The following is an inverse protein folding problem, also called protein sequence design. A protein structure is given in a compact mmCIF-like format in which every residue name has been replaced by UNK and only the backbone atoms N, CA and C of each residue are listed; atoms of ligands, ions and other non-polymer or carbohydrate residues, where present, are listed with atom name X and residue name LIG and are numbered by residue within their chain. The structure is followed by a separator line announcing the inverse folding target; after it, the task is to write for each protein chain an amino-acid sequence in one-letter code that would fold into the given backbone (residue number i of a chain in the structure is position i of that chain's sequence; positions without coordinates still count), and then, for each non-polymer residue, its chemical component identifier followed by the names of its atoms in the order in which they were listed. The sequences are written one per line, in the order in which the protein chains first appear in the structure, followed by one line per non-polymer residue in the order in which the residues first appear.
data_IF_631594117420
#
_entry.id   IF_631594117420
#
_cell.length_a   1.000
_cell.length_b   1.000
_cell.length_c   1.000
_cell.angle_alpha   90.00
_cell.angle_beta   90.00
_cell.angle_gamma   90.00
#
_symmetry.space_group_name_H-M   'P 1'
#
loop_
_entity.id
_entity.type
_entity.pdbx_description
1 polymer ?
#
# COMPACT_ATOMS: atom_id res chain seq x y z
N UNK A 1 -12.24 -17.28 -25.27
CA UNK A 1 -12.79 -17.62 -24.07
C UNK A 1 -12.63 -16.56 -23.48
N UNK A 2 -11.60 -16.38 -23.03
CA UNK A 2 -11.07 -15.21 -21.45
C UNK A 2 -11.24 -13.73 -22.10
N UNK A 3 -11.07 -13.63 -23.39
CA UNK A 3 -10.96 -12.20 -24.04
C UNK A 3 -12.37 -11.64 -23.98
N UNK A 4 -13.24 -12.85 -24.38
CA UNK A 4 -14.53 -12.32 -24.76
C UNK A 4 -15.48 -12.21 -22.88
N UNK A 5 -15.00 -12.84 -21.89
CA UNK A 5 -15.33 -12.47 -21.01
C UNK A 5 -14.60 -11.43 -20.20
N UNK A 6 -13.55 -10.77 -20.76
CA UNK A 6 -13.28 -9.56 -20.01
C UNK A 6 -13.91 -8.10 -20.69
N UNK A 7 -14.12 -8.65 -22.56
CA UNK A 7 -15.07 -7.62 -23.18
C UNK A 7 -16.19 -7.21 -22.36
N UNK A 8 -16.74 -8.19 -21.99
CA UNK A 8 -18.88 -8.59 -21.31
C UNK A 8 -18.03 -7.75 -19.91
N UNK A 9 -17.27 -8.30 -18.92
CA UNK A 9 -17.15 -7.28 -17.76
C UNK A 9 -16.97 -5.98 -17.77
N UNK A 10 -15.91 -5.49 -19.05
CA UNK A 10 -15.53 -3.98 -19.19
C UNK A 10 -17.18 -3.34 -19.35
N UNK A 11 -18.04 -4.19 -20.36
CA UNK A 11 -19.30 -3.17 -20.94
C UNK A 11 -19.92 -3.11 -19.80
N UNK A 12 -19.96 -4.41 -18.69
CA UNK A 12 -20.76 -4.28 -17.44
C UNK A 12 -20.34 -2.77 -16.56
N UNK A 13 -19.29 -3.08 -16.28
CA UNK A 13 -18.62 -2.18 -15.60
C UNK A 13 -19.03 -0.45 -15.99
N UNK A 14 -19.07 -0.30 -17.26
CA UNK A 14 -19.10 0.73 -17.84
C UNK A 14 -20.41 1.29 -17.33
N UNK A 15 -21.59 0.36 -18.13
CA UNK A 15 -23.08 0.72 -17.23
C UNK A 15 -23.31 0.90 -16.14
N UNK A 16 -22.72 0.60 -15.42
CA UNK A 16 -22.48 0.34 -13.71
C UNK A 16 -22.36 2.15 -13.01
N UNK A 17 -20.89 2.18 -14.26
CA UNK A 17 -20.75 4.27 -13.65
C UNK A 17 -21.69 4.84 -14.12
N UNK A 18 -22.42 4.98 -15.56
CA UNK A 18 -23.54 5.65 -16.26
C UNK A 18 -24.60 5.38 -15.33
N UNK A 19 -24.92 4.36 -14.50
CA UNK A 19 -25.70 3.71 -13.48
C UNK A 19 -26.07 5.05 -12.70
N UNK A 20 -24.71 5.22 -12.01
CA UNK A 20 -24.11 5.42 -10.55
C UNK A 20 -24.54 6.72 -10.81
N UNK A 21 -23.54 7.26 -12.27
CA UNK A 21 -23.06 8.72 -12.19
C UNK A 21 -24.55 9.18 -12.08
N UNK A 22 -25.61 8.83 -12.91
CA UNK A 22 -26.82 9.28 -13.50
C UNK A 22 -28.25 9.91 -12.17
N UNK A 23 -27.74 8.81 -11.24
CA UNK A 23 -28.17 8.77 -10.04
C UNK A 23 -27.53 9.94 -9.17
N UNK A 24 -26.26 10.29 -9.46
CA UNK A 24 -25.75 10.98 -8.34
C UNK A 24 -25.71 12.58 -9.17
N UNK A 25 -26.22 12.34 -10.06
CA UNK A 25 -26.80 14.07 -10.79
C UNK A 25 -28.17 14.25 -10.28
N UNK A 26 -28.88 13.24 -10.42
CA UNK A 26 -30.31 13.30 -9.82
C UNK A 26 -30.35 13.83 -8.45
N UNK A 27 -29.81 12.90 -7.62
CA UNK A 27 -29.97 13.29 -6.25
C UNK A 27 -28.34 13.63 -5.51
N UNK A 28 -27.88 14.25 -5.58
CA UNK A 28 -26.59 14.83 -5.04
C UNK A 28 -26.16 14.35 -4.06
N UNK A 29 -27.27 14.26 -2.59
CA UNK A 29 -26.90 14.32 -1.25
C UNK A 29 -27.64 12.90 -0.66
N UNK A 30 -27.61 12.17 -2.04
CA UNK A 30 -27.85 10.70 -1.79
C UNK A 30 -26.56 9.81 -1.68
N UNK A 31 -26.16 9.36 -0.73
CA UNK A 31 -25.36 8.54 -0.12
C UNK A 31 -25.18 7.40 -0.28
N UNK A 32 -25.83 7.08 -0.68
CA UNK A 32 -26.18 5.19 -1.34
C UNK A 32 -25.30 5.54 -2.69
N UNK A 33 -25.64 6.38 -3.60
CA UNK A 33 -24.87 6.38 -5.01
C UNK A 33 -23.60 6.74 -4.72
N UNK A 34 -23.21 7.24 -4.05
CA UNK A 34 -21.54 7.51 -3.56
C UNK A 34 -20.71 6.85 -3.62
N UNK A 35 -21.44 5.44 -2.35
CA UNK A 35 -21.04 4.67 -1.64
C UNK A 35 -21.15 3.53 -3.00
N UNK A 36 -22.25 2.90 -4.03
CA UNK A 36 -21.88 2.68 -4.95
C UNK A 36 -20.71 3.06 -5.59
N UNK A 37 -21.00 3.72 -6.55
CA UNK A 37 -19.71 4.83 -7.12
C UNK A 37 -18.16 4.60 -6.73
N UNK A 38 -17.82 4.39 -5.30
CA UNK A 38 -16.80 4.03 -4.52
C UNK A 38 -16.55 2.99 -4.60
N UNK A 39 -17.48 1.78 -4.38
CA UNK A 39 -17.15 -0.15 -4.42
C UNK A 39 -16.86 0.05 -6.15
N UNK A 40 -17.54 0.40 -7.08
CA UNK A 40 -17.07 0.25 -8.56
C UNK A 40 -15.45 0.44 -8.87
N UNK A 41 -15.13 1.94 -8.02
CA UNK A 41 -13.90 1.89 -8.43
C UNK A 41 -12.38 0.72 -8.15
N UNK A 42 -13.13 0.34 -7.06
CA UNK A 42 -12.38 -1.20 -7.10
C UNK A 42 -11.83 -1.29 -5.93
N UNK A 43 -11.54 -2.49 -5.69
CA UNK A 43 -10.54 -3.13 -4.44
C UNK A 43 -10.00 -4.29 -5.70
N UNK A 44 -9.09 -3.83 -6.44
CA UNK A 44 -8.44 -5.44 -7.24
C UNK A 44 -7.92 -6.15 -5.92
N UNK A 45 -8.80 -7.74 -6.34
CA UNK A 45 -7.65 -8.62 -5.09
C UNK A 45 -6.92 -8.90 -6.06
N UNK A 46 -5.30 -8.70 -5.11
CA UNK A 46 -4.13 -8.83 -5.13
C UNK A 46 -3.62 -10.21 -5.02
N UNK A 47 -2.74 -10.55 -6.80
CA UNK A 47 -2.18 -11.82 -6.48
C UNK A 47 -1.70 -12.34 -5.49
N UNK A 48 -1.64 -13.68 -4.62
CA UNK A 48 -1.55 -13.36 -3.01
C UNK A 48 -0.10 -14.13 -3.57
N UNK A 49 0.86 -12.89 -2.96
CA UNK A 49 2.54 -13.38 -3.25
C UNK A 49 3.54 -12.23 -1.90
N UNK A 50 4.64 -12.98 -2.45
CA UNK A 50 5.57 -12.49 -1.02
C UNK A 50 5.98 -11.39 -2.08
N UNK A 51 5.60 -10.10 -1.10
CA UNK A 51 5.84 -8.91 -1.62
C UNK A 51 7.17 -7.61 -1.55
N UNK A 52 8.27 -8.84 -0.35
CA UNK A 52 9.48 -8.24 -0.61
C UNK A 52 9.94 -9.52 0.68
N UNK A 53 11.36 -9.59 0.21
CA UNK A 53 12.58 -10.25 0.69
C UNK A 53 13.83 -9.50 1.19
N UNK A 54 13.61 -9.51 2.35
CA UNK A 54 15.30 -9.07 3.04
C UNK A 54 16.11 -9.30 4.11
N UNK A 55 17.46 -9.99 3.58
CA UNK A 55 18.58 -10.55 4.26
C UNK A 55 19.04 -9.79 5.00
N UNK A 56 19.81 -9.60 6.10
CA UNK A 56 21.09 -9.17 6.97
C UNK A 56 21.62 -10.11 7.51
N UNK A 57 23.05 -10.32 7.21
CA UNK A 57 23.91 -11.13 7.25
C UNK A 57 24.53 -10.62 8.87
N UNK A 58 24.59 -9.29 9.53
CA UNK A 58 25.02 -8.76 10.58
C UNK A 58 23.90 -9.17 11.63
N UNK A 59 22.86 -9.01 11.10
CA UNK A 59 21.64 -9.73 12.45
C UNK A 59 20.80 -10.94 12.37
N UNK A 60 22.11 -11.92 11.40
CA UNK A 60 21.05 -12.97 11.32
C UNK A 60 19.88 -13.08 11.12
N UNK A 61 19.31 -12.67 9.81
CA UNK A 61 18.19 -12.45 10.19
C UNK A 61 17.08 -12.22 8.45
N UNK A 62 16.31 -13.03 8.17
CA UNK A 62 15.75 -12.64 6.85
C UNK A 62 13.98 -12.20 7.10
N UNK A 63 14.08 -11.10 6.89
CA UNK A 63 12.35 -10.80 6.48
C UNK A 63 11.55 -10.42 5.45
N UNK A 64 10.49 -11.22 5.69
CA UNK A 64 9.54 -11.45 4.87
C UNK A 64 8.19 -10.89 4.99
N UNK A 65 8.17 -9.88 4.07
CA UNK A 65 6.79 -9.02 3.55
C UNK A 65 5.66 -9.85 2.45
N UNK A 66 4.70 -10.00 3.10
CA UNK A 66 3.22 -10.69 2.38
C UNK A 66 2.49 -9.70 2.05
N UNK A 67 1.77 -9.95 0.59
CA UNK A 67 0.40 -8.95 0.14
C UNK A 67 -0.55 -9.07 0.84
N UNK A 68 -0.43 -10.73 1.79
CA UNK A 68 -1.67 -10.84 3.24
C UNK A 68 -1.47 -11.03 3.94
N UNK A 69 -2.09 -10.84 5.40
CA UNK A 69 -1.51 -10.90 6.52
C UNK A 69 -2.01 -12.96 6.78
N UNK A 70 -1.14 -13.16 6.92
CA UNK A 70 -0.72 -14.74 7.22
C UNK A 70 -0.26 -15.13 8.53
N UNK A 71 -0.70 -16.21 9.04
CA UNK A 71 0.24 -17.06 10.57
C UNK A 71 1.18 -17.99 10.24
N UNK A 72 2.47 -17.98 9.66
CA UNK A 72 3.24 -18.94 9.05
C UNK A 72 3.22 -19.73 10.44
N UNK A 73 3.22 -19.76 11.43
CA UNK A 73 3.06 -21.01 12.58
C UNK A 73 1.74 -21.73 12.52
N UNK A 74 0.73 -21.53 12.15
CA UNK A 74 -0.56 -21.89 12.36
C UNK A 74 -1.13 -22.62 11.44
N UNK A 75 -0.88 -21.52 10.50
CA UNK A 75 -1.83 -22.32 8.63
C UNK A 75 -0.73 -23.42 8.13
N UNK A 76 -1.55 -24.82 8.67
CA UNK A 76 -0.82 -25.92 7.94
C UNK A 76 -0.86 -26.39 6.55
N UNK A 77 -1.66 -25.30 5.98
CA UNK A 77 -1.90 -25.13 4.44
C UNK A 77 -1.38 -24.40 3.65
N UNK A 78 -0.40 -23.50 4.06
CA UNK A 78 0.36 -22.88 3.87
C UNK A 78 1.78 -22.31 4.02
N UNK A 79 2.37 -23.26 3.95
CA UNK A 79 4.03 -23.63 4.33
C UNK A 79 4.99 -22.89 3.93
N UNK A 80 5.36 -22.02 4.68
CA UNK A 80 6.41 -21.19 4.32
C UNK A 80 7.73 -21.75 4.61
N UNK A 81 8.59 -21.35 3.77
CA UNK A 81 9.89 -22.31 3.41
C UNK A 81 11.07 -21.17 3.09
N UNK A 82 11.71 -21.15 4.09
CA UNK A 82 12.89 -20.47 3.35
C UNK A 82 14.06 -20.86 3.15
N UNK A 83 14.78 -21.63 2.19
CA UNK A 83 15.59 -21.62 1.85
C UNK A 83 17.07 -21.05 1.31
N UNK A 84 18.34 -21.50 2.19
CA UNK A 84 19.70 -20.73 2.02
C UNK A 84 20.24 -21.91 0.64
N UNK A 85 21.04 -21.65 -0.48
CA UNK A 85 21.80 -22.19 -1.59
C UNK A 85 20.85 -23.46 -1.54
N UNK A 86 19.54 -23.61 -1.72
CA UNK A 86 18.32 -24.48 -1.93
C UNK A 86 18.14 -25.78 -0.57
N UNK A 87 18.71 -25.23 0.37
CA UNK A 87 18.68 -25.77 1.68
C UNK A 87 17.51 -25.41 2.60
N UNK A 88 16.97 -26.10 3.04
CA UNK A 88 15.65 -25.69 4.04
C UNK A 88 16.30 -24.89 5.37
N UNK A 89 16.55 -23.72 5.58
CA UNK A 89 17.25 -22.81 6.44
C UNK A 89 16.87 -23.28 7.62
N UNK A 90 17.42 -23.07 8.66
CA UNK A 90 17.28 -23.64 10.40
C UNK A 90 16.99 -22.15 11.01
N UNK A 91 15.70 -22.09 11.54
CA UNK A 91 15.09 -20.34 11.92
C UNK A 91 14.09 -20.53 12.75
N UNK A 92 13.58 -19.69 13.44
CA UNK A 92 12.85 -19.75 14.00
C UNK A 92 11.70 -18.46 13.57
N UNK A 93 10.49 -18.85 12.78
CA UNK A 93 9.64 -16.93 12.33
C UNK A 93 9.24 -16.35 13.55
N UNK A 94 8.90 -15.84 13.31
CA UNK A 94 8.37 -14.38 14.53
C UNK A 94 7.60 -13.22 14.33
N UNK A 95 7.07 -12.91 14.61
CA UNK A 95 6.39 -11.47 14.03
C UNK A 95 7.21 -10.52 14.78
N UNK A 96 7.39 -9.05 14.33
CA UNK A 96 8.36 -7.88 14.43
C UNK A 96 7.67 -7.50 15.77
N UNK A 97 6.23 -7.60 16.80
CA UNK A 97 5.59 -7.42 17.78
C UNK A 97 5.79 -8.81 18.46
N UNK A 98 6.57 -9.99 18.16
CA UNK A 98 6.88 -11.50 19.17
C UNK A 98 5.24 -11.42 19.60
N UNK A 99 4.02 -11.32 18.69
CA UNK A 99 2.91 -12.01 19.39
C UNK A 99 2.46 -13.06 18.20
N UNK A 100 3.10 -13.58 16.94
CA UNK A 100 3.24 -14.39 16.57
C UNK A 100 1.09 -14.52 16.14
N UNK A 101 0.77 -13.19 15.44
CA UNK A 101 -0.37 -13.46 14.47
C UNK A 101 -0.73 -13.21 13.52
N UNK A 102 -1.52 -13.09 12.41
CA UNK A 102 -1.94 -12.76 11.14
C UNK A 102 -1.27 -11.39 11.07
N UNK A 103 -0.02 -11.37 10.56
CA UNK A 103 0.95 -9.95 9.94
C UNK A 103 1.23 -10.37 8.58
N UNK A 104 1.44 -9.29 8.22
CA UNK A 104 2.15 -8.56 6.54
C UNK A 104 3.58 -9.16 6.95
N UNK A 105 3.79 -8.58 7.86
CA UNK A 105 5.78 -8.79 7.96
C UNK A 105 6.10 -9.67 9.34
N UNK A 106 7.11 -10.76 8.86
CA UNK A 106 7.44 -11.81 9.58
C UNK A 106 8.92 -11.64 9.42
N UNK A 107 9.50 -12.52 10.66
CA UNK A 107 11.02 -12.68 10.66
C UNK A 107 11.56 -14.19 10.96
N UNK A 108 11.89 -14.35 9.91
CA UNK A 108 13.20 -15.66 10.60
C UNK A 108 14.26 -15.69 10.81
N UNK A 109 14.81 -15.71 12.16
CA UNK A 109 15.99 -15.70 12.84
C UNK A 109 16.45 -17.07 12.53
N UNK A 110 17.89 -16.59 11.57
CA UNK A 110 18.70 -17.23 10.98
C UNK A 110 19.26 -18.64 12.42
N UNK A 111 19.56 -19.71 12.14
CA UNK A 111 20.91 -20.26 13.22
C UNK A 111 21.73 -20.62 12.69
N UNK A 112 21.63 -20.50 11.15
CA UNK A 112 23.09 -20.61 10.46
C UNK A 112 23.78 -19.57 9.98
N UNK A 113 24.81 -19.30 10.50
CA UNK A 113 25.84 -17.85 10.06
C UNK A 113 25.76 -17.97 8.54
N UNK A 114 25.10 -16.82 7.78
CA UNK A 114 25.16 -16.27 6.78
C UNK A 114 26.46 -16.16 6.30
N UNK A 115 27.26 -16.55 5.53
CA UNK A 115 28.71 -15.98 5.07
C UNK A 115 29.01 -15.65 4.00
N UNK A 116 28.07 -14.99 2.96
CA UNK A 116 27.93 -14.05 2.21
C UNK A 116 27.93 -14.82 0.77
N UNK A 117 27.48 -14.49 -0.46
CA UNK A 117 27.53 -15.49 -1.43
C UNK A 117 26.35 -16.44 -2.21
N UNK A 118 25.19 -16.78 -0.57
CA UNK A 118 24.55 -17.59 -0.57
C UNK A 118 23.13 -16.75 -1.28
N UNK A 119 22.76 -17.58 -1.88
CA UNK A 119 21.37 -17.69 -2.48
C UNK A 119 20.43 -17.99 -1.48
N UNK A 120 19.45 -17.23 -1.05
CA UNK A 120 17.90 -16.81 -0.34
C UNK A 120 16.76 -16.79 -1.03
N UNK A 121 16.18 -17.70 -0.83
CA UNK A 121 14.53 -18.10 -1.72
C UNK A 121 13.84 -18.25 0.00
N UNK A 122 12.54 -17.74 -0.82
CA UNK A 122 11.41 -18.11 -0.14
C UNK A 122 10.22 -18.53 -0.64
N UNK A 123 9.60 -19.74 -0.34
CA UNK A 123 8.56 -20.09 -0.92
C UNK A 123 7.15 -20.25 0.10
N UNK A 124 6.10 -19.77 -0.40
CA UNK A 124 5.37 -20.21 -0.32
C UNK A 124 3.89 -20.96 -0.67
N UNK A 125 3.66 -21.67 -0.50
CA UNK A 125 2.74 -22.78 -0.70
C UNK A 125 3.00 -22.64 -2.40
N UNK A 126 1.72 -23.34 -3.42
CA UNK A 126 2.51 -22.92 -4.96
C UNK A 126 2.26 -22.26 -5.14
N UNK A 127 2.94 -20.76 -4.84
CA UNK A 127 3.42 -19.28 -5.11
C UNK A 127 4.53 -18.94 -5.87
N UNK A 128 4.66 -17.87 -6.91
CA UNK A 128 5.90 -17.45 -7.30
C UNK A 128 6.86 -17.80 -6.09
N UNK A 129 8.16 -18.18 -6.00
CA UNK A 129 9.23 -18.06 -5.12
C UNK A 129 9.95 -16.52 -5.01
N UNK A 130 10.18 -15.73 -3.76
CA UNK A 130 10.97 -14.96 -4.08
C UNK A 130 12.41 -15.01 -3.92
N UNK A 131 13.80 -14.82 -4.60
CA UNK A 131 15.17 -15.00 -4.50
C UNK A 131 16.18 -14.17 -4.45
N UNK A 132 16.84 -13.97 -3.11
CA UNK A 132 17.77 -12.68 -3.50
C UNK A 132 19.10 -12.94 -3.03
N UNK A 133 20.55 -12.82 -3.65
CA UNK A 133 21.83 -13.56 -3.31
C UNK A 133 22.26 -12.16 -2.75
N UNK A 134 23.04 -12.67 -1.55
CA UNK A 134 23.89 -12.22 -0.61
C UNK A 134 25.06 -11.93 -1.40
N UNK A 135 25.57 -10.83 -2.02
CA UNK A 135 26.49 -10.53 -2.38
C UNK A 135 28.08 -10.61 -1.65
N UNK A 136 28.96 -11.43 -1.94
CA UNK A 136 30.28 -11.39 -1.45
C UNK A 136 31.03 -9.91 -0.66
N UNK A 137 30.70 -9.86 0.85
CA UNK A 137 31.02 -8.89 1.37
C UNK A 137 29.91 -7.95 1.62
N UNK A 138 28.71 -8.01 0.96
CA UNK A 138 27.64 -7.25 1.27
C UNK A 138 26.75 -7.50 2.52
N UNK A 139 26.63 -7.19 3.59
CA UNK A 139 26.40 -7.20 4.62
C UNK A 139 24.58 -7.26 4.63
N UNK A 140 23.52 -6.80 3.71
CA UNK A 140 22.34 -6.63 3.28
C UNK A 140 22.28 -7.27 1.45
N UNK A 141 21.19 -7.70 1.52
CA UNK A 141 20.64 -7.77 0.28
C UNK A 141 18.93 -8.10 0.32
N UNK A 142 18.20 -7.49 -0.77
CA UNK A 142 16.84 -7.20 -0.46
C UNK A 142 16.29 -7.81 -2.44
N UNK A 143 15.23 -8.16 -1.98
CA UNK A 143 13.75 -8.25 -3.24
C UNK A 143 12.85 -7.89 -2.85
N UNK A 144 12.28 -6.66 -3.50
CA UNK A 144 10.99 -6.17 -3.59
C UNK A 144 9.98 -6.12 -5.00
N UNK A 145 8.34 -6.50 -4.70
CA UNK A 145 7.69 -6.09 -5.90
C UNK A 145 7.64 -4.70 -6.26
N UNK A 146 7.36 -4.27 -7.53
CA UNK A 146 7.17 -2.63 -7.57
C UNK A 146 5.90 -2.14 -7.25
N UNK A 147 6.04 -1.32 -6.57
CA UNK A 147 4.96 -0.47 -5.80
C UNK A 147 3.71 -0.02 -6.93
N UNK A 148 3.71 -0.10 -8.11
CA UNK A 148 3.10 0.17 -9.05
C UNK A 148 1.52 -0.96 -9.37
N UNK A 149 2.04 -2.02 -8.72
CA UNK A 149 1.07 -2.97 -8.80
C UNK A 149 0.72 -3.33 -7.11
N UNK A 150 1.51 -3.07 -6.50
CA UNK A 150 1.38 -3.36 -4.35
C UNK A 150 0.52 -1.90 -3.90
N UNK A 151 0.80 -0.56 -4.65
CA UNK A 151 0.05 0.31 -4.69
C UNK A 151 -0.95 1.46 -4.46
N UNK A 152 -1.74 0.74 -5.58
CA UNK A 152 -3.03 0.45 -6.03
C UNK A 152 -4.15 0.28 -4.26
N UNK A 153 -3.53 -0.99 -4.19
CA UNK A 153 -4.46 -1.63 -2.63
C UNK A 153 -4.43 -1.34 -1.69
N UNK A 154 -2.97 -1.09 -1.53
CA UNK A 154 -2.52 -0.27 -0.03
C UNK A 154 -3.35 0.44 0.06
N UNK A 155 -3.76 1.73 -1.03
CA UNK A 155 -3.64 3.10 -0.89
C UNK A 155 -5.61 3.66 -1.09
N UNK A 156 -6.12 2.49 -1.07
CA UNK A 156 -7.33 2.44 -1.72
C UNK A 156 -7.88 3.30 -2.93
N UNK A 157 -6.47 2.81 -3.76
CA UNK A 157 -6.75 3.05 -5.38
C UNK A 157 -6.20 1.87 -5.97
N UNK A 158 -6.54 0.36 -5.72
CA UNK A 158 -6.19 -0.87 -6.16
C UNK A 158 -7.69 -0.96 -7.28
N UNK A 159 -7.20 0.38 -8.59
CA UNK A 159 -7.97 0.35 -9.41
C UNK A 159 -7.81 -1.77 -9.88
N UNK A 160 -9.37 -2.15 -10.17
CA UNK A 160 -9.24 -3.12 -10.65
C UNK A 160 -8.58 -2.65 -12.15
N UNK A 161 -7.83 -3.77 -12.48
CA UNK A 161 -7.32 -3.39 -14.05
C UNK A 161 -7.88 -3.66 -14.94
N UNK A 162 -9.11 -4.17 -15.05
CA UNK A 162 -10.49 -3.67 -15.58
C UNK A 162 -11.15 -2.52 -16.13
N UNK A 163 -10.62 -1.35 -15.25
CA UNK A 163 -10.82 -0.36 -15.00
C UNK A 163 -9.99 0.94 -15.23
N UNK A 164 -10.13 1.29 -17.42
CA UNK A 164 -9.69 1.95 -18.37
C UNK A 164 -9.46 3.53 -17.69
N UNK A 165 -8.12 3.78 -17.92
CA UNK A 165 -7.61 5.21 -17.22
C UNK A 165 -8.33 6.76 -18.41
N UNK A 166 -8.87 6.03 -19.29
CA UNK A 166 -10.43 7.13 -20.14
C UNK A 166 -11.41 7.00 -19.35
N UNK A 167 -12.00 5.99 -18.80
CA UNK A 167 -13.78 5.76 -17.56
C UNK A 167 -13.20 6.77 -16.53
N UNK A 168 -11.77 6.68 -16.16
CA UNK A 168 -11.75 7.24 -14.63
C UNK A 168 -11.55 8.73 -15.20
N UNK A 169 -11.44 9.46 -16.29
CA UNK A 169 -11.16 10.40 -16.54
C UNK A 169 -12.45 11.07 -16.86
N UNK A 170 -13.33 10.50 -17.48
CA UNK A 170 -14.82 10.85 -17.77
C UNK A 170 -15.04 11.14 -16.53
N UNK A 171 -15.27 10.66 -15.77
CA UNK A 171 -15.73 10.37 -14.15
C UNK A 171 -15.05 11.15 -13.17
N UNK A 172 -13.74 11.56 -13.30
CA UNK A 172 -13.41 12.78 -13.07
C UNK A 172 -13.99 14.14 -13.55
N UNK A 173 -14.24 14.53 -14.64
CA UNK A 173 -14.60 15.63 -15.40
C UNK A 173 -16.30 15.46 -14.86
N UNK A 174 -17.13 14.55 -15.18
CA UNK A 174 -18.29 14.41 -14.66
C UNK A 174 -18.46 15.25 -13.09
N UNK A 175 -17.20 14.77 -12.22
CA UNK A 175 -17.29 15.14 -10.83
C UNK A 175 -16.90 16.24 -10.58
N UNK A 176 -15.95 16.97 -11.28
CA UNK A 176 -15.68 18.08 -11.44
C UNK A 176 -16.74 19.18 -11.56
N UNK A 177 -17.62 19.04 -12.60
CA UNK A 177 -18.57 19.71 -13.36
C UNK A 177 -19.93 19.87 -11.97
N UNK A 178 -20.02 18.75 -11.34
CA UNK A 178 -20.84 18.68 -10.32
C UNK A 178 -20.31 19.28 -8.74
N UNK A 179 -18.92 19.68 -8.80
CA UNK A 179 -18.26 20.58 -7.69
C UNK A 179 -18.50 22.02 -8.08
N UNK A 180 -18.49 22.54 -9.03
CA UNK A 180 -19.01 23.71 -9.81
C UNK A 180 -20.15 24.21 -9.70
N UNK A 181 -21.12 23.25 -9.45
CA UNK A 181 -22.56 23.76 -9.11
C UNK A 181 -22.67 23.72 -7.56
N UNK A 182 -21.88 22.22 -7.16
CA UNK A 182 -22.24 22.37 -5.58
C UNK A 182 -20.73 22.25 -4.85
N UNK A 183 -20.24 23.55 -4.63
CA UNK A 183 -18.30 23.50 -4.02
C UNK A 183 -18.80 22.23 -2.78
N UNK A 184 -19.34 22.33 -1.75
CA UNK A 184 -19.83 22.02 -0.83
C UNK A 184 -19.84 20.80 -0.20
N UNK A 185 -19.75 19.80 -1.51
CA UNK A 185 -20.69 18.70 -1.87
C UNK A 185 -19.35 17.52 -1.21
N UNK A 186 -19.82 17.23 -0.27
CA UNK A 186 -18.50 16.26 0.98
C UNK A 186 -18.30 14.66 -0.26
N UNK A 187 -19.15 14.46 -0.64
CA UNK A 187 -19.06 13.11 -1.43
C UNK A 187 -18.49 13.35 -2.70
N UNK A 188 -18.74 14.02 -3.48
CA UNK A 188 -18.57 14.76 -4.31
C UNK A 188 -16.58 14.74 -4.75
N UNK A 189 -16.31 15.28 -3.52
CA UNK A 189 -14.75 16.03 -3.06
C UNK A 189 -14.29 14.58 -2.45
N UNK A 190 -15.12 13.90 -1.83
CA UNK A 190 -14.08 12.41 -1.45
C UNK A 190 -13.62 11.61 -2.37
N UNK A 191 -14.82 11.46 -3.35
CA UNK A 191 -14.65 10.98 -5.09
C UNK A 191 -13.72 11.57 -5.74
N UNK A 192 -13.76 12.80 -5.77
CA UNK A 192 -12.47 13.36 -6.89
C UNK A 192 -11.19 12.58 -6.18
N UNK A 193 -11.10 12.92 -4.85
CA UNK A 193 -9.86 12.79 -4.18
C UNK A 193 -9.15 11.49 -4.61
N UNK A 194 -10.05 10.23 -4.42
CA UNK A 194 -9.93 9.10 -4.80
C UNK A 194 -9.38 8.65 -6.69
N UNK A 195 -10.68 9.72 -7.40
CA UNK A 195 -9.81 9.39 -8.55
C UNK A 195 -8.85 9.86 -9.52
N UNK A 196 -8.51 11.13 -8.42
CA UNK A 196 -7.10 11.65 -8.86
C UNK A 196 -5.98 10.80 -8.41
N UNK A 197 -6.27 9.75 -7.29
CA UNK A 197 -5.09 9.27 -6.98
C UNK A 197 -5.08 7.89 -7.60
N UNK A 198 -6.26 7.11 -8.15
CA UNK A 198 -6.36 6.44 -9.01
C UNK A 198 -5.52 6.63 -10.82
N UNK A 199 -5.63 8.00 -10.75
CA UNK A 199 -4.97 7.98 -11.82
C UNK A 199 -3.09 8.63 -12.36
N UNK A 200 -3.59 9.75 -11.09
CA UNK A 200 -1.66 10.07 -10.56
C UNK A 200 -1.28 10.54 -9.33
N UNK A 201 -1.15 9.78 -8.77
CA UNK A 201 -1.11 10.19 -6.72
C UNK A 201 -0.20 11.21 -6.75
N UNK A 202 0.86 11.42 -7.58
CA UNK A 202 2.24 12.47 -7.06
C UNK A 202 1.68 13.95 -8.21
N UNK A 203 1.44 13.83 -9.36
CA UNK A 203 0.99 15.02 -9.44
C UNK A 203 -0.21 15.80 -9.02
N UNK A 204 -0.81 14.85 -8.82
CA UNK A 204 -2.69 15.12 -8.07
C UNK A 204 -2.22 15.56 -6.73
N UNK A 205 -1.24 15.56 -5.93
CA UNK A 205 -0.95 15.57 -4.22
C UNK A 205 -1.35 16.78 -3.90
N UNK A 206 -0.81 18.17 -4.52
CA UNK A 206 -1.30 18.89 -3.75
C UNK A 206 -3.16 19.65 -3.75
N UNK A 207 -3.85 19.15 -4.67
CA UNK A 207 -5.12 19.66 -5.19
C UNK A 207 -6.05 18.47 -4.26
N UNK A 208 -5.85 17.01 -3.71
CA UNK A 208 -5.96 16.26 -3.19
C UNK A 208 -6.37 16.25 -1.80
N UNK A 209 -5.07 17.17 -1.62
CA UNK A 209 -4.58 18.03 0.00
C UNK A 209 -5.51 18.95 0.16
N UNK A 210 -5.82 19.99 -1.02
CA UNK A 210 -6.44 20.95 -0.92
C UNK A 210 -7.92 20.13 -0.30
N UNK A 211 -8.55 19.27 -1.54
CA UNK A 211 -10.10 19.09 -1.33
C UNK A 211 -10.30 18.41 0.19
N UNK A 212 -9.32 17.53 0.61
CA UNK A 212 -9.48 17.29 2.15
C UNK A 212 -9.49 17.96 3.52
N UNK A 213 -8.58 19.58 2.85
CA UNK A 213 -8.49 20.64 3.50
C UNK A 213 -10.22 21.01 3.78
N UNK A 214 -10.52 21.43 2.65
CA UNK A 214 -12.00 21.42 1.83
C UNK A 214 -12.97 20.68 2.95
N UNK A 215 -12.81 19.36 2.71
CA UNK A 215 -13.84 18.25 3.17
C UNK A 215 -13.49 18.87 5.01
N UNK A 216 -12.89 19.05 5.61
CA UNK A 216 -12.44 19.06 7.07
C UNK A 216 -13.31 20.05 7.57
N UNK A 217 -13.33 21.19 6.34
CA UNK A 217 -14.49 22.57 7.03
C UNK A 217 -15.90 22.28 6.96
N UNK A 218 -15.87 21.41 5.37
CA UNK A 218 -17.90 21.06 5.04
C UNK A 218 -18.57 19.85 6.00
N UNK A 219 -17.77 19.06 6.69
CA UNK A 219 -17.70 17.98 7.70
C UNK A 219 -16.76 17.90 8.78
N UNK A 220 -17.31 18.70 9.69
CA UNK A 220 -16.41 19.03 10.98
C UNK A 220 -16.70 17.65 11.74
N UNK A 221 -17.50 16.63 11.87
CA UNK A 221 -17.92 15.46 12.40
C UNK A 221 -17.04 14.25 11.97
N UNK A 222 -16.17 14.61 11.05
CA UNK A 222 -14.83 13.33 9.92
C UNK A 222 -14.13 14.56 10.11
N UNK A 223 -13.67 15.63 10.73
CA UNK A 223 -12.15 16.44 10.39
C UNK A 223 -11.22 14.76 10.87
N UNK A 224 -11.25 14.13 12.26
CA UNK A 224 -9.58 13.27 12.27
C UNK A 224 -9.75 12.32 11.12
N UNK A 225 -10.99 12.20 10.83
CA UNK A 225 -11.15 10.99 9.52
C UNK A 225 -10.21 11.67 8.60
N UNK A 226 -10.49 12.73 7.58
CA UNK A 226 -9.64 13.56 7.01
C UNK A 226 -8.42 13.64 7.25
N UNK A 227 -8.05 13.94 8.30
CA UNK A 227 -6.68 14.40 8.69
C UNK A 227 -5.75 12.97 8.23
N UNK A 228 -6.59 11.79 9.22
CA UNK A 228 -6.42 10.94 8.28
C UNK A 228 -5.30 10.28 7.11
N UNK A 229 -6.87 10.60 6.52
CA UNK A 229 -6.87 10.38 4.95
C UNK A 229 -5.79 10.76 4.73
N UNK A 230 -5.40 12.71 4.94
CA UNK A 230 -4.21 13.24 4.06
C UNK A 230 -2.82 12.26 4.40
N UNK A 231 -2.43 12.06 5.98
CA UNK A 231 -1.56 11.38 6.15
C UNK A 231 -1.11 10.03 5.53
N UNK A 232 -2.13 9.35 5.58
CA UNK A 232 -2.21 8.01 4.93
C UNK A 232 -2.00 8.84 3.17
N UNK A 233 -2.66 9.56 2.63
CA UNK A 233 -2.58 10.06 0.78
C UNK A 233 -0.54 10.59 0.87
N UNK A 234 -0.40 11.33 1.87
CA UNK A 234 1.24 11.79 2.26
C UNK A 234 2.30 10.48 2.53
N UNK A 235 2.17 9.41 3.03
CA UNK A 235 3.15 8.37 3.73
C UNK A 235 3.07 7.58 1.75
N UNK A 236 1.83 7.60 1.47
CA UNK A 236 1.60 6.65 0.32
C UNK A 236 2.51 6.91 -0.89
N UNK A 237 2.48 8.05 -0.88
CA UNK A 237 3.32 9.01 -1.84
C UNK A 237 4.28 8.81 -1.55
N UNK A 238 5.11 9.07 -0.53
CA UNK A 238 6.34 8.98 -0.15
C UNK A 238 6.59 7.75 -0.37
N UNK A 239 6.13 6.28 -0.17
CA UNK A 239 6.88 5.31 -0.47
C UNK A 239 7.25 5.36 -2.08
N UNK A 240 6.31 5.88 -3.02
CA UNK A 240 6.32 5.51 -4.47
C UNK A 240 7.68 6.47 -4.79
N UNK A 241 7.65 7.89 -4.11
CA UNK A 241 8.73 8.57 -4.37
C UNK A 241 10.38 8.15 -3.63
N UNK A 242 10.22 7.16 -2.58
CA UNK A 242 11.67 6.89 -2.49
C UNK A 242 11.95 5.92 -3.46
N UNK A 243 11.17 4.89 -3.61
CA UNK A 243 11.13 3.54 -4.61
C UNK A 243 11.68 4.53 -6.60
N UNK A 244 11.04 5.11 -6.62
CA UNK A 244 11.12 6.17 -7.95
C UNK A 244 12.99 6.61 -7.99
N UNK A 245 13.20 6.98 -6.00
CA UNK A 245 14.47 7.57 -6.47
C UNK A 245 15.96 6.64 -6.31
N UNK A 246 14.84 5.35 -6.06
CA UNK A 246 15.67 4.34 -5.49
C UNK A 246 16.93 4.44 -3.66
N UNK A 247 15.99 5.11 -3.63
CA UNK A 247 16.73 5.82 -1.46
C UNK A 247 15.94 4.99 -0.79
N UNK A 248 17.16 4.52 0.28
CA UNK A 248 16.67 3.94 1.96
C UNK A 248 16.53 5.15 2.55
N UNK A 249 16.01 6.62 2.26
CA UNK A 249 15.75 7.81 3.08
C UNK A 249 14.71 8.39 3.09
N UNK A 250 13.81 8.66 4.13
CA UNK A 250 12.37 9.10 4.58
C UNK A 250 12.41 10.16 4.65
N UNK A 251 11.70 11.42 3.90
CA UNK A 251 11.90 12.46 4.94
C UNK A 251 10.40 13.15 4.99
N UNK A 252 9.59 13.40 5.68
CA UNK A 252 8.05 13.64 5.96
C UNK A 252 8.31 15.09 7.05
N UNK A 253 9.26 16.00 6.78
CA UNK A 253 8.81 17.06 8.02
C UNK A 253 8.24 17.90 7.64
N UNK A 254 7.19 18.46 8.65
CA UNK A 254 6.33 19.54 8.47
C UNK A 254 5.19 19.56 8.16
N UNK A 255 4.65 17.90 7.85
CA UNK A 255 3.86 18.00 6.30
C UNK A 255 2.14 17.70 7.50
N UNK A 256 2.21 17.87 8.87
CA UNK A 256 0.75 17.90 9.88
C UNK A 256 0.26 16.62 9.93
N UNK A 257 1.48 15.28 9.60
CA UNK A 257 0.82 13.87 9.65
C UNK A 257 0.09 13.43 11.45
N UNK A 258 -0.85 13.59 11.20
CA UNK A 258 -1.74 12.86 12.55
C UNK A 258 -1.46 11.28 13.22
N UNK A 259 -1.25 10.29 12.23
CA UNK A 259 -1.13 9.10 11.65
C UNK A 259 0.02 8.52 10.82
N UNK A 260 0.49 7.23 11.16
CA UNK A 260 1.70 6.73 10.17
C UNK A 260 0.53 5.41 9.71
N UNK A 261 1.14 5.25 8.67
CA UNK A 261 0.16 4.13 7.27
C UNK A 261 1.34 3.37 6.59
N UNK A 262 1.02 2.76 6.16
CA UNK A 262 2.03 1.43 5.47
C UNK A 262 3.37 1.29 5.83
N UNK A 263 3.59 1.31 6.80
CA UNK A 263 4.63 0.93 7.36
C UNK A 263 5.55 -0.25 6.62
N UNK A 264 4.79 -1.13 6.53
CA UNK A 264 4.57 -2.77 5.87
C UNK A 264 5.77 -2.31 4.10
N UNK A 265 5.26 -1.31 4.18
CA UNK A 265 6.64 -0.85 2.54
C UNK A 265 7.66 0.00 2.91
N UNK A 266 7.63 0.51 4.15
CA UNK A 266 9.26 0.63 4.44
C UNK A 266 10.20 0.22 4.90
N UNK A 267 9.75 -1.04 5.44
CA UNK A 267 11.11 -2.01 5.87
C UNK A 267 12.52 -2.01 5.43
N UNK A 268 12.58 -1.65 4.06
CA UNK A 268 13.82 -0.93 3.23
C UNK A 268 14.56 0.40 3.67
N UNK A 269 13.69 1.25 4.46
CA UNK A 269 14.40 2.47 4.80
C UNK A 269 14.84 2.40 5.91
N UNK A 270 16.45 2.76 5.83
CA UNK A 270 17.41 3.10 6.76
C UNK A 270 17.11 4.37 7.92
N UNK A 271 16.79 6.14 6.88
CA UNK A 271 16.75 6.97 7.78
C UNK A 271 14.94 7.29 7.52
N UNK A 272 14.83 7.42 8.60
CA UNK A 272 13.16 8.42 8.63
C UNK A 272 13.05 9.41 9.65
N UNK A 273 12.82 10.55 8.73
CA UNK A 273 12.40 12.02 9.30
C UNK A 273 11.02 12.65 9.61
N UNK A 274 10.15 12.43 10.58
CA UNK A 274 9.49 12.64 10.77
C UNK A 274 8.88 13.84 11.51
N UNK A 275 9.96 14.82 11.66
CA UNK A 275 9.85 15.83 12.44
C UNK A 275 8.74 17.11 12.30
N UNK A 276 8.36 18.22 13.19
CA UNK A 276 7.49 19.15 12.95
C UNK A 276 6.02 18.38 12.24
N UNK A 277 5.79 17.35 12.87
CA UNK A 277 4.56 16.76 12.47
C UNK A 277 3.48 16.73 13.99
N UNK A 278 1.89 16.27 13.75
CA UNK A 278 1.25 16.23 14.67
C UNK A 278 0.64 15.10 15.50
N UNK A 279 2.14 13.98 15.57
CA UNK A 279 1.98 12.61 15.55
C UNK A 279 1.75 12.48 17.36
N UNK A 280 0.87 12.12 17.63
CA UNK A 280 0.74 11.79 19.19
C UNK A 280 1.50 10.36 19.65
N UNK A 281 1.26 9.48 18.63
CA UNK A 281 2.23 7.97 19.14
C UNK A 281 2.56 7.42 18.30
N UNK A 282 3.70 6.55 18.42
CA UNK A 282 3.82 5.43 17.37
C UNK A 282 3.16 4.14 17.20
N UNK A 283 2.78 3.98 15.86
CA UNK A 283 2.04 2.86 16.52
C UNK A 283 2.99 1.22 15.91
N UNK A 284 2.31 -0.12 16.62
CA UNK A 284 3.22 -0.72 16.14
C UNK A 284 4.41 -1.22 15.63
N UNK A 285 3.48 -1.14 14.35
CA UNK A 285 3.81 -1.61 13.07
C UNK A 285 4.79 -0.85 13.05
N UNK A 286 5.50 -0.20 13.48
CA UNK A 286 6.83 0.84 13.64
C UNK A 286 7.69 -0.18 13.56
N UNK A 287 7.72 -1.63 14.22
CA UNK A 287 8.24 -2.68 14.55
C UNK A 287 8.60 -2.98 12.95
N UNK A 288 8.22 -3.19 12.13
CA UNK A 288 8.09 -3.07 11.25
C UNK A 288 9.29 -2.81 10.10
N UNK A 289 10.10 -1.93 10.70
CA UNK A 289 10.92 -1.15 10.38
C UNK A 289 12.08 -1.80 10.55
N UNK A 290 12.35 -3.00 10.57
CA UNK A 290 13.79 -2.95 11.33
C UNK A 290 15.09 -2.77 10.70
N UNK A 291 15.15 -2.16 9.40
CA UNK A 291 16.50 -1.76 8.78
C UNK A 291 17.03 -0.04 9.11
N UNK A 292 16.43 0.67 10.28
CA UNK A 292 16.38 1.80 10.78
C UNK A 292 17.68 1.89 11.25
N UNK A 293 18.09 2.83 11.31
CA UNK A 293 19.61 3.25 11.94
C UNK A 293 19.54 4.63 12.39
N UNK A 294 20.41 4.47 13.66
CA UNK A 294 20.22 5.65 14.54
C UNK A 294 21.22 6.72 13.53
N UNK A 295 20.80 8.31 13.39
CA UNK A 295 22.01 9.33 13.46
C UNK A 295 22.61 9.54 13.98
N UNK A 296 24.21 9.19 13.32
CA UNK A 296 25.52 9.21 14.35
C UNK A 296 25.70 11.24 14.30
#
# INVERSE_FOLDING_TARGET
MVTMLMLTMLVVVVAEFELVQNAIFTDPDDQSAWLYHRWLLGRAEQAESVSCLYVSQSLQLALVVFTRPINVLKDEQEEVVLCVDGKPALGSWVTPDRRNRHSLVWLCLLQDALRGGESVRVHWGDRPPKECVLGQGGGESWIRDEVSEVGGAALGAGLSPELDSALLQEQLHSCTELLQMEPRNKWCLLVLVLLMRALDPLSCQRQCLGHLDTLAGVDPGRCCYYRDARSRLLLANAVLTVEYADTRVLALPGRALSSLFHLEQLVLVTHLNLSNNSLHCLPRTLSCLQSLQVVS
#
